data_IF_918232072564
#
_entry.id   IF_918232072564
#
_cell.length_a   1.000
_cell.length_b   1.000
_cell.length_c   1.000
_cell.angle_alpha   90.00
_cell.angle_beta   90.00
_cell.angle_gamma   90.00
#
_symmetry.space_group_name_H-M   'P 1'
#
loop_
_entity.id
_entity.type
_entity.pdbx_description
1 polymer ?
#
# COMPACT_ATOMS: atom_id res chain seq x y z
N UNK A 1 -1.83 -21.67 6.05
CA UNK A 1 -1.26 -20.98 4.55
C UNK A 1 -2.00 -21.40 3.37
N UNK A 2 -3.14 -22.47 3.25
CA UNK A 2 -3.57 -23.20 1.94
C UNK A 2 -4.46 -21.77 1.29
N UNK A 3 -5.35 -20.98 2.53
CA UNK A 3 -6.16 -19.75 1.88
C UNK A 3 -5.49 -18.73 1.38
N UNK A 4 -4.35 -18.34 1.26
CA UNK A 4 -3.42 -17.43 0.23
C UNK A 4 -2.77 -17.76 -0.83
N UNK A 5 -2.79 -19.40 -1.28
CA UNK A 5 -1.92 -19.82 -1.76
C UNK A 5 -2.34 -19.81 -3.47
N UNK A 6 -3.69 -19.67 -3.63
CA UNK A 6 -4.67 -19.18 -4.54
C UNK A 6 -4.13 -17.87 -5.34
N UNK A 7 -3.82 -16.95 -4.38
CA UNK A 7 -3.33 -15.79 -4.53
C UNK A 7 -2.10 -15.36 -4.53
N UNK A 8 -1.34 -16.11 -3.81
CA UNK A 8 0.55 -16.68 -4.55
C UNK A 8 1.09 -16.49 -5.74
N UNK A 9 -0.08 -17.74 -6.42
CA UNK A 9 -0.41 -17.96 -7.68
C UNK A 9 -0.40 -17.36 -8.60
N UNK A 10 -1.29 -16.84 -8.36
CA UNK A 10 -2.29 -15.53 -9.58
C UNK A 10 -1.56 -14.24 -9.43
N UNK A 11 -1.34 -14.00 -8.51
CA UNK A 11 -0.69 -12.50 -8.48
C UNK A 11 0.90 -11.93 -9.55
N UNK A 12 1.66 -13.46 -9.95
CA UNK A 12 2.78 -13.15 -10.93
C UNK A 12 1.82 -12.99 -12.44
N UNK A 13 0.55 -13.88 -12.66
CA UNK A 13 -0.23 -13.96 -13.97
C UNK A 13 -0.96 -12.24 -14.08
N UNK A 14 -1.16 -12.18 -13.22
CA UNK A 14 -2.38 -10.87 -13.31
C UNK A 14 -1.04 -9.51 -13.59
N UNK A 15 0.04 -9.79 -12.60
CA UNK A 15 0.73 -8.16 -13.02
C UNK A 15 1.55 -8.31 -14.38
N UNK A 16 2.05 -9.67 -15.31
CA UNK A 16 2.35 -9.62 -16.70
C UNK A 16 1.25 -9.21 -17.20
N UNK A 17 0.05 -9.50 -17.11
CA UNK A 17 -1.17 -8.18 -17.79
C UNK A 17 -1.24 -7.22 -17.90
N UNK A 18 -1.22 -6.89 -16.37
CA UNK A 18 -1.41 -5.12 -16.37
C UNK A 18 -0.20 -4.13 -16.78
N UNK A 19 0.38 -4.75 -17.13
CA UNK A 19 1.46 -3.84 -18.69
C UNK A 19 2.21 -2.54 -16.77
N UNK A 20 2.03 -3.09 -15.94
CA UNK A 20 2.96 -2.32 -14.52
C UNK A 20 4.23 -2.14 -14.36
N UNK A 21 4.53 -4.03 -14.96
CA UNK A 21 5.96 -3.97 -15.42
C UNK A 21 6.71 -3.84 -16.37
N UNK A 22 6.53 -2.77 -16.94
CA UNK A 22 7.20 -2.24 -18.33
C UNK A 22 8.54 -2.15 -18.39
N UNK A 23 9.20 -2.54 -16.99
CA UNK A 23 10.48 -2.29 -17.41
C UNK A 23 11.48 -3.70 -16.46
N UNK A 24 10.34 -5.02 -16.36
CA UNK A 24 10.50 -5.89 -16.27
C UNK A 24 11.05 -6.93 -17.24
N UNK A 25 12.11 -7.75 -17.83
CA UNK A 25 12.13 -8.43 -18.81
C UNK A 25 10.18 -9.83 -18.93
N UNK A 26 10.23 -9.93 -19.87
CA UNK A 26 8.82 -10.81 -20.02
C UNK A 26 9.39 -12.35 -19.46
N UNK A 27 10.35 -12.93 -19.31
CA UNK A 27 10.72 -14.02 -18.69
C UNK A 27 11.69 -13.90 -17.30
N UNK A 28 11.27 -13.00 -17.23
CA UNK A 28 11.98 -12.43 -15.43
C UNK A 28 10.87 -13.31 -14.61
N UNK A 29 11.55 -14.03 -13.40
CA UNK A 29 10.85 -15.27 -12.63
C UNK A 29 10.18 -13.91 -11.80
N UNK A 30 8.90 -13.77 -11.39
CA UNK A 30 8.37 -12.81 -10.86
C UNK A 30 8.18 -13.82 -9.18
N UNK A 31 8.67 -13.28 -7.92
CA UNK A 31 8.74 -14.17 -6.60
C UNK A 31 7.46 -13.25 -5.63
N UNK A 32 6.76 -14.18 -5.20
CA UNK A 32 5.92 -13.70 -3.92
C UNK A 32 6.46 -14.51 -2.74
N UNK A 33 6.66 -13.54 -1.80
CA UNK A 33 6.97 -13.44 -0.59
C UNK A 33 6.08 -13.58 0.43
N UNK A 34 5.40 -14.14 1.17
CA UNK A 34 4.79 -13.68 2.83
C UNK A 34 5.82 -13.68 3.41
N UNK A 35 5.39 -11.93 4.43
CA UNK A 35 6.07 -11.51 5.09
C UNK A 35 5.09 -11.98 6.65
N UNK A 36 6.37 -12.18 7.58
CA UNK A 36 5.12 -12.58 8.73
C UNK A 36 5.68 -11.67 9.95
N UNK A 37 4.87 -11.54 10.70
CA UNK A 37 4.70 -10.26 11.84
C UNK A 37 4.74 -8.72 11.29
N UNK A 38 4.76 -8.57 10.24
CA UNK A 38 4.00 -7.49 9.40
C UNK A 38 2.21 -7.03 10.64
N UNK A 39 2.08 -5.83 11.21
CA UNK A 39 0.99 -5.82 11.60
C UNK A 39 0.10 -5.48 10.79
N UNK A 40 -1.26 -6.59 10.91
CA UNK A 40 -2.67 -6.62 10.22
C UNK A 40 -3.97 -5.81 10.79
N UNK A 41 -4.80 -5.28 10.07
CA UNK A 41 -5.89 -4.44 10.78
C UNK A 41 -6.79 -5.59 11.26
N UNK A 42 -7.85 -5.31 12.81
CA UNK A 42 -8.00 -6.07 13.18
C UNK A 42 -9.63 -5.44 13.13
N UNK A 43 -10.02 -4.56 12.07
CA UNK A 43 -11.36 -3.71 12.08
C UNK A 43 -11.73 -3.62 11.08
N UNK A 44 -12.92 -2.86 10.53
CA UNK A 44 -13.41 -2.99 9.52
C UNK A 44 -13.25 -1.44 8.58
N UNK A 45 -12.57 -0.44 9.31
CA UNK A 45 -12.91 0.72 9.06
C UNK A 45 -11.23 1.53 8.61
N UNK A 46 -10.25 0.89 8.72
CA UNK A 46 -8.75 1.08 8.98
C UNK A 46 -8.17 0.65 7.36
N UNK A 47 -7.90 -0.02 6.70
CA UNK A 47 -7.70 -0.63 5.61
C UNK A 47 -6.76 0.56 4.40
N UNK A 48 -7.64 1.65 4.42
CA UNK A 48 -6.86 2.55 3.62
C UNK A 48 -5.17 3.37 4.36
N UNK A 49 -5.28 2.99 5.68
CA UNK A 49 -4.55 3.71 6.77
C UNK A 49 -3.42 2.63 6.47
N UNK A 50 -3.81 1.43 6.95
CA UNK A 50 -2.55 0.43 6.80
C UNK A 50 -2.32 0.19 5.18
N UNK A 51 -2.85 0.28 3.92
CA UNK A 51 -2.30 0.17 2.69
C UNK A 51 -1.28 1.52 2.91
N UNK A 52 -1.42 2.56 3.03
CA UNK A 52 -0.44 3.75 2.84
C UNK A 52 0.53 3.69 3.41
N UNK A 53 0.61 2.65 4.91
CA UNK A 53 1.94 3.12 5.85
C UNK A 53 2.62 1.88 4.86
N UNK A 54 1.84 0.80 4.25
CA UNK A 54 2.79 -0.31 3.87
C UNK A 54 3.34 -0.10 2.76
N UNK A 55 2.69 0.87 1.78
CA UNK A 55 3.11 1.58 0.87
C UNK A 55 4.99 2.71 0.68
N UNK A 56 4.87 3.51 2.01
CA UNK A 56 5.69 4.15 2.66
C UNK A 56 6.79 2.97 2.67
N UNK A 57 6.49 2.18 4.03
CA UNK A 57 7.45 1.44 4.78
C UNK A 57 8.04 0.29 3.76
N UNK A 58 7.06 -0.17 2.94
CA UNK A 58 7.90 -0.71 0.91
C UNK A 58 9.24 0.26 0.28
N UNK A 59 8.42 1.77 0.17
CA UNK A 59 9.38 2.51 -0.72
C UNK A 59 10.83 2.56 0.37
N UNK A 60 10.10 2.61 1.55
CA UNK A 60 11.67 2.91 1.82
C UNK A 60 12.63 1.49 2.47
N UNK A 61 12.44 0.71 2.11
CA UNK A 61 12.37 -0.57 2.25
C UNK A 61 13.12 -1.10 3.93
N UNK A 62 11.58 -0.83 4.42
CA UNK A 62 11.45 -0.88 5.79
C UNK A 62 10.48 -1.48 6.62
N UNK A 63 9.89 -2.38 5.42
CA UNK A 63 8.41 -2.63 5.99
C UNK A 63 8.63 -3.91 6.93
N UNK A 64 9.53 -4.30 7.55
CA UNK A 64 10.21 -5.39 8.79
C UNK A 64 10.46 -4.46 10.01
N UNK A 65 10.40 -3.00 9.76
CA UNK A 65 10.38 -2.19 11.11
C UNK A 65 9.23 -1.53 11.33
N UNK A 66 7.90 -1.69 10.57
CA UNK A 66 7.04 -1.24 10.86
C UNK A 66 6.33 -1.58 12.41
N UNK A 67 5.54 -0.59 13.25
CA UNK A 67 5.65 -0.90 14.82
C UNK A 67 4.38 -2.13 14.48
N UNK A 68 4.40 -3.08 15.63
CA UNK A 68 3.57 -4.28 16.01
C UNK A 68 3.60 -4.54 17.55
N UNK A 69 2.25 -3.44 17.99
CA UNK A 69 1.11 -3.02 17.51
C UNK A 69 1.23 -1.67 16.93
N UNK A 70 0.61 -1.69 15.65
CA UNK A 70 0.47 -0.51 14.94
C UNK A 70 -0.52 0.62 15.32
N UNK A 71 0.22 1.74 15.93
CA UNK A 71 -0.61 2.90 16.58
C UNK A 71 -1.16 3.58 15.19
N UNK A 72 -2.94 3.21 14.50
CA UNK A 72 -3.34 3.49 13.79
C UNK A 72 -3.98 4.92 13.69
N UNK A 73 -4.35 5.12 14.95
CA UNK A 73 -4.78 6.47 15.59
C UNK A 73 -4.22 7.74 15.22
N UNK A 74 -3.35 7.34 15.59
CA UNK A 74 -1.66 8.56 15.66
C UNK A 74 -1.50 8.50 14.19
N UNK A 75 -1.36 7.74 13.59
CA UNK A 75 -1.06 7.28 11.97
C UNK A 75 -2.32 7.88 11.18
N UNK A 76 -3.43 7.78 11.04
CA UNK A 76 -4.62 8.61 10.96
C UNK A 76 -4.71 10.04 11.01
N UNK A 77 -4.69 10.13 12.04
CA UNK A 77 -4.19 11.59 12.66
C UNK A 77 -2.93 12.61 12.02
N UNK A 78 -1.91 11.97 11.91
CA UNK A 78 -0.69 12.70 11.43
C UNK A 78 -1.16 13.05 9.70
N UNK A 79 -1.75 11.89 9.29
CA UNK A 79 -1.73 11.95 7.66
C UNK A 79 -2.70 12.91 7.58
N UNK A 80 -4.17 13.13 8.10
CA UNK A 80 -4.78 14.03 8.02
C UNK A 80 -4.48 15.89 8.25
N UNK A 81 -3.79 15.56 9.03
CA UNK A 81 -2.52 16.98 9.15
C UNK A 81 -1.23 17.33 8.21
N UNK A 82 -1.14 16.40 7.87
CA UNK A 82 -0.16 16.19 6.44
C UNK A 82 -1.05 16.88 5.06
N UNK A 83 -2.27 16.14 4.99
CA UNK A 83 -3.13 15.96 3.73
C UNK A 83 -3.42 17.94 3.95
N UNK A 84 -3.66 18.62 5.15
CA UNK A 84 -4.26 19.65 5.44
C UNK A 84 -3.53 20.51 5.18
N UNK A 85 -2.33 20.26 5.73
CA UNK A 85 -0.96 21.71 5.57
C UNK A 85 -0.49 21.43 3.85
N UNK A 86 -0.58 20.06 3.04
CA UNK A 86 -0.73 20.44 1.86
C UNK A 86 -1.53 21.27 0.65
N UNK A 87 -2.87 20.64 1.43
CA UNK A 87 -4.25 21.99 0.86
C UNK A 87 -3.72 23.05 1.17
N UNK A 88 -3.18 24.05 2.29
CA UNK A 88 -2.83 25.18 2.25
C UNK A 88 -2.39 25.65 1.63
N UNK A 89 -1.22 24.88 1.43
CA UNK A 89 0.50 25.57 0.99
C UNK A 89 0.07 24.89 -0.82
N UNK A 90 -1.15 24.52 -1.32
CA UNK A 90 -1.26 24.31 -2.49
C UNK A 90 -2.86 24.42 -2.89
N UNK A 91 -3.36 25.87 -2.63
CA UNK A 91 -4.85 26.21 -2.79
C UNK A 91 -5.36 25.71 -3.86
N UNK A 92 -4.37 25.74 -5.46
CA UNK A 92 -5.27 25.45 -6.96
C UNK A 92 -5.17 23.93 -6.95
N UNK A 93 -5.17 22.98 -6.57
CA UNK A 93 -5.45 21.57 -6.32
C UNK A 93 -7.22 21.35 -6.52
N UNK A 94 -7.41 21.96 -7.52
CA UNK A 94 -9.26 21.92 -7.83
C UNK A 94 -9.60 20.36 -7.08
N UNK A 95 -10.19 20.55 -6.46
CA UNK A 95 -11.22 19.50 -5.78
C UNK A 95 -12.52 19.15 -6.61
N UNK A 96 -12.59 18.13 -7.97
CA UNK A 96 -13.48 18.05 -8.92
C UNK A 96 -13.19 18.35 -10.06
N UNK A 97 -12.63 17.89 -10.89
CA UNK A 97 -12.94 17.46 -12.47
C UNK A 97 -12.92 15.86 -12.65
N UNK A 98 -13.84 15.10 -11.82
CA UNK A 98 -13.99 14.04 -12.49
C UNK A 98 -15.29 14.49 -13.90
N UNK A 99 -13.74 13.84 -14.75
CA UNK A 99 -14.83 13.88 -16.30
C UNK A 99 -15.90 12.89 -16.32
N UNK A 100 -17.05 13.35 -16.65
CA UNK A 100 -17.93 12.67 -17.42
C UNK A 100 -17.63 12.09 -18.65
#
# INVERSE_FOLDING_TARGET
>A
MEAIQPLINIIPHLLRQSKVLKFVAPDSPLTCRLLKGIPQQTNGGDCGIFIIKYAEYIHEMKISTMPNPFDTKLARHNMAIQMYKYAIEKPDVQCGQASR
#
